data_IF_496202986186
#
_entry.id   IF_496202986186
#
_cell.length_a   1.000
_cell.length_b   1.000
_cell.length_c   1.000
_cell.angle_alpha   90.00
_cell.angle_beta   90.00
_cell.angle_gamma   90.00
#
_symmetry.space_group_name_H-M   'P 1'
#
loop_
_entity.id
_entity.type
_entity.pdbx_description
1 polymer ?
#
# COMPACT_ATOMS: atom_id res chain seq x y z
N UNK A 1 -40.39 61.71 28.09
CA UNK A 1 -39.81 61.71 26.55
C UNK A 1 -38.61 61.81 26.37
N UNK A 2 -37.81 60.92 25.53
CA UNK A 2 -38.21 59.23 24.88
C UNK A 2 -36.66 58.98 25.59
N UNK A 3 -37.05 57.34 26.15
CA UNK A 3 -36.01 56.44 25.86
C UNK A 3 -35.62 55.53 24.66
N UNK A 4 -34.31 55.76 24.30
CA UNK A 4 -33.73 55.37 23.28
C UNK A 4 -32.89 53.85 23.59
N UNK A 5 -34.04 53.23 23.68
CA UNK A 5 -32.94 52.03 23.78
C UNK A 5 -31.78 51.25 22.42
N UNK A 6 -30.96 50.66 23.00
CA UNK A 6 -29.44 50.42 22.04
C UNK A 6 -29.70 48.96 22.10
N UNK A 7 -30.21 48.66 20.80
CA UNK A 7 -30.04 47.31 20.71
C UNK A 7 -28.69 46.27 20.20
N UNK A 8 -28.56 45.46 21.42
CA UNK A 8 -27.42 45.54 21.25
C UNK A 8 -27.52 43.79 19.83
N UNK A 9 -27.17 44.28 18.87
CA UNK A 9 -26.51 43.28 18.03
C UNK A 9 -26.04 42.06 18.37
N UNK A 10 -27.11 41.06 18.23
CA UNK A 10 -26.61 39.48 18.85
C UNK A 10 -26.03 39.16 17.20
N UNK A 11 -24.93 38.85 17.67
CA UNK A 11 -23.91 37.91 16.20
C UNK A 11 -24.72 36.32 16.36
N UNK A 12 -25.33 36.23 15.66
CA UNK A 12 -25.56 34.36 15.59
C UNK A 12 -24.12 33.33 15.44
N UNK A 13 -24.10 33.10 16.53
CA UNK A 13 -23.09 31.46 16.45
C UNK A 13 -24.25 30.57 16.07
N UNK A 14 -23.76 29.89 15.16
CA UNK A 14 -24.04 28.26 14.88
C UNK A 14 -23.55 27.32 15.27
N UNK A 15 -23.42 27.45 16.83
CA UNK A 15 -23.48 26.28 17.23
C UNK A 15 -23.94 24.61 16.75
N UNK A 16 -22.55 24.37 15.88
CA UNK A 16 -22.69 22.73 15.19
C UNK A 16 -22.47 21.69 16.66
N UNK A 17 -23.13 21.59 17.37
CA UNK A 17 -22.90 20.69 18.50
C UNK A 17 -22.51 18.78 17.74
N UNK A 18 -20.80 18.83 18.08
CA UNK A 18 -20.28 17.65 17.56
C UNK A 18 -20.14 16.75 18.50
N UNK A 19 -20.47 15.71 18.57
CA UNK A 19 -20.46 14.68 19.33
C UNK A 19 -19.65 13.98 20.15
N UNK A 20 -18.23 14.48 20.18
CA UNK A 20 -17.25 14.79 21.03
C UNK A 20 -16.53 15.84 21.33
N UNK A 21 -17.93 15.94 22.95
CA UNK A 21 -16.58 17.26 23.75
C UNK A 21 -16.08 18.44 23.51
N UNK A 22 -15.33 18.83 22.35
CA UNK A 22 -14.94 19.64 21.98
C UNK A 22 -15.93 20.96 21.42
N UNK A 23 -16.37 21.68 22.09
CA UNK A 23 -17.13 23.17 21.11
C UNK A 23 -16.44 23.91 20.22
N UNK A 24 -16.33 23.23 18.70
CA UNK A 24 -15.56 23.97 17.60
C UNK A 24 -16.06 25.25 17.54
N UNK A 25 -16.28 26.44 18.02
CA UNK A 25 -16.81 27.72 17.63
C UNK A 25 -16.01 27.73 16.57
N UNK A 26 -16.31 27.31 14.90
CA UNK A 26 -15.74 27.40 14.02
C UNK A 26 -16.10 29.05 13.62
N UNK A 27 -15.08 30.25 13.95
CA UNK A 27 -15.36 31.32 13.81
C UNK A 27 -14.96 31.76 12.25
N UNK A 28 -15.93 32.06 11.20
CA UNK A 28 -15.77 32.05 10.35
C UNK A 28 -15.03 33.92 9.67
N UNK A 29 -14.57 34.53 10.80
CA UNK A 29 -14.25 35.56 10.22
C UNK A 29 -12.80 35.54 9.95
N UNK A 30 -12.24 35.84 8.45
CA UNK A 30 -10.98 35.30 7.98
C UNK A 30 -9.83 36.42 8.72
N UNK A 31 -10.51 37.58 9.84
CA UNK A 31 -9.16 38.31 9.99
C UNK A 31 -8.51 37.54 11.73
N UNK A 32 -9.73 37.19 12.22
CA UNK A 32 -9.49 35.63 13.31
C UNK A 32 -8.80 34.69 13.10
N UNK A 33 -9.35 34.23 11.88
CA UNK A 33 -8.25 32.94 11.10
C UNK A 33 -7.22 33.30 11.29
N UNK A 34 -6.77 34.40 10.62
CA UNK A 34 -5.53 34.37 10.29
C UNK A 34 -4.30 35.07 11.28
N UNK A 35 -5.25 35.63 12.60
CA UNK A 35 -4.47 35.90 14.06
C UNK A 35 -4.14 34.50 14.46
N UNK A 36 -5.22 33.46 14.28
CA UNK A 36 -4.69 32.36 14.86
C UNK A 36 -3.45 31.51 14.38
N UNK A 37 -3.93 31.68 12.93
CA UNK A 37 -2.48 31.01 12.08
C UNK A 37 -0.98 31.71 12.65
N UNK A 38 -1.04 32.55 12.29
CA UNK A 38 0.25 33.42 13.04
C UNK A 38 0.80 32.85 14.42
N UNK A 39 -0.75 32.95 15.23
CA UNK A 39 0.14 33.13 16.51
C UNK A 39 0.46 31.00 16.31
N UNK A 40 -0.16 29.89 16.04
CA UNK A 40 0.47 28.85 15.44
C UNK A 40 1.80 29.17 14.87
N UNK A 41 2.02 29.59 13.91
CA UNK A 41 3.14 29.44 13.31
C UNK A 41 4.51 30.08 13.98
N UNK A 42 3.93 31.43 15.04
CA UNK A 42 4.71 31.80 15.94
C UNK A 42 5.62 30.98 16.85
N UNK A 43 4.36 30.13 17.52
CA UNK A 43 4.40 29.16 18.43
C UNK A 43 5.25 27.86 18.03
N UNK A 44 4.54 27.18 16.82
CA UNK A 44 5.59 26.35 16.28
C UNK A 44 7.46 26.91 15.89
N UNK A 45 7.81 28.08 15.41
CA UNK A 45 9.35 28.59 15.31
C UNK A 45 9.43 28.89 16.70
N UNK A 46 8.76 28.87 17.84
CA UNK A 46 9.39 28.91 19.03
C UNK A 46 9.87 27.70 19.42
N UNK A 47 9.14 26.72 19.53
CA UNK A 47 9.26 25.36 19.62
C UNK A 47 10.45 24.58 18.82
N UNK A 48 10.78 25.72 17.47
CA UNK A 48 11.80 24.71 16.77
C UNK A 48 13.13 25.46 17.71
N UNK A 49 13.28 26.75 17.79
CA UNK A 49 14.36 27.19 18.64
C UNK A 49 14.62 26.43 19.73
N UNK A 50 13.67 26.37 20.40
CA UNK A 50 13.67 25.80 21.76
C UNK A 50 14.28 24.47 21.28
N UNK A 51 13.80 23.23 20.69
CA UNK A 51 14.07 21.93 20.83
C UNK A 51 15.88 22.15 19.67
N UNK A 52 16.15 23.10 19.37
CA UNK A 52 17.80 23.61 18.41
C UNK A 52 18.23 24.05 19.65
N UNK A 53 18.30 24.74 20.95
CA UNK A 53 18.65 25.28 21.45
C UNK A 53 19.11 23.82 23.14
N UNK A 54 18.27 23.14 22.90
CA UNK A 54 18.09 21.79 23.56
C UNK A 54 18.86 20.81 23.62
N UNK A 55 19.12 20.79 22.29
CA UNK A 55 19.65 19.54 21.34
C UNK A 55 21.29 20.16 22.00
N UNK A 56 21.84 19.53 22.65
CA UNK A 56 23.07 19.35 22.31
C UNK A 56 23.98 18.69 21.67
N UNK A 57 24.69 18.87 21.49
CA UNK A 57 25.46 18.50 19.85
C UNK A 57 25.96 17.38 20.00
N UNK A 58 25.20 16.20 20.44
CA UNK A 58 25.97 14.64 20.17
C UNK A 58 27.10 15.01 19.31
N UNK A 59 28.11 14.21 19.30
CA UNK A 59 29.07 14.05 18.54
C UNK A 59 29.10 12.52 17.85
N UNK A 60 29.04 12.62 16.72
CA UNK A 60 28.89 11.37 15.46
C UNK A 60 29.48 10.40 16.23
N UNK A 61 30.18 10.26 17.12
CA UNK A 61 30.59 8.90 18.03
C UNK A 61 29.50 8.11 18.91
N UNK A 62 28.99 9.80 19.88
CA UNK A 62 27.91 9.31 20.24
C UNK A 62 26.77 9.02 19.21
N UNK A 63 25.58 9.70 18.61
CA UNK A 63 24.77 9.36 17.94
C UNK A 63 25.14 7.51 17.67
N UNK A 64 26.42 7.30 17.15
CA UNK A 64 26.53 5.96 16.67
C UNK A 64 26.81 5.17 17.72
N UNK A 65 27.10 5.49 18.52
CA UNK A 65 26.84 4.49 20.13
C UNK A 65 25.39 3.86 20.48
N UNK A 66 24.53 5.27 20.29
CA UNK A 66 23.34 5.30 20.59
C UNK A 66 22.69 4.40 19.47
N UNK A 67 22.55 4.62 18.17
CA UNK A 67 21.93 3.91 17.65
C UNK A 67 22.43 2.76 17.33
N UNK A 68 23.81 2.40 17.39
CA UNK A 68 24.60 0.91 17.49
C UNK A 68 24.20 0.22 19.07
N UNK A 69 24.12 0.71 20.05
CA UNK A 69 23.67 0.18 21.63
C UNK A 69 23.17 -1.09 21.77
N UNK A 70 22.52 -1.43 20.75
CA UNK A 70 21.90 -2.50 20.53
C UNK A 70 22.05 -3.33 19.69
N UNK A 71 22.76 -4.74 20.40
CA UNK A 71 22.70 -6.06 19.75
C UNK A 71 21.80 -6.67 18.65
N UNK A 72 21.64 -6.43 17.26
CA UNK A 72 20.67 -7.31 16.67
C UNK A 72 21.06 -8.58 15.65
N UNK A 73 22.41 -9.40 16.50
CA UNK A 73 23.20 -10.39 15.84
C UNK A 73 21.99 -11.79 15.78
N UNK A 74 20.93 -11.82 17.10
CA UNK A 74 20.51 -12.73 16.73
C UNK A 74 19.22 -12.79 15.94
N UNK A 75 18.80 -11.37 15.88
CA UNK A 75 17.55 -11.17 15.24
C UNK A 75 18.38 -11.34 13.39
N UNK A 76 19.16 -11.13 13.11
CA UNK A 76 19.94 -11.11 11.79
C UNK A 76 19.82 -12.48 11.54
N UNK A 77 20.71 -13.17 12.35
CA UNK A 77 20.78 -14.83 12.59
C UNK A 77 19.17 -15.37 12.41
N UNK A 78 18.21 -14.98 13.10
CA UNK A 78 17.14 -15.68 12.84
C UNK A 78 16.54 -15.21 11.50
N UNK A 79 16.86 -13.79 11.03
CA UNK A 79 16.13 -13.19 9.67
C UNK A 79 16.88 -13.82 8.54
N UNK A 80 17.59 -14.34 8.34
CA UNK A 80 18.79 -15.25 7.79
C UNK A 80 18.59 -16.36 7.69
N UNK A 81 18.07 -16.99 8.62
CA UNK A 81 17.12 -18.42 8.51
C UNK A 81 16.23 -18.89 8.10
N UNK A 82 15.07 -17.32 7.90
CA UNK A 82 13.65 -17.74 7.22
C UNK A 82 14.27 -17.61 5.93
N UNK A 83 14.98 -16.38 5.46
CA UNK A 83 15.26 -16.19 4.34
C UNK A 83 16.21 -17.64 2.96
N UNK A 84 16.81 -18.39 4.35
CA UNK A 84 16.92 -19.59 3.37
C UNK A 84 16.13 -20.60 3.75
N UNK A 85 15.10 -20.94 4.15
CA UNK A 85 14.13 -21.56 4.96
C UNK A 85 13.16 -21.58 3.46
N UNK A 86 12.74 -19.92 3.05
CA UNK A 86 11.63 -19.44 1.69
C UNK A 86 12.19 -20.01 0.59
N UNK A 87 13.49 -20.09 0.32
CA UNK A 87 13.89 -20.50 -1.00
C UNK A 87 13.98 -22.55 -1.14
N UNK A 88 13.55 -23.39 0.01
CA UNK A 88 13.75 -24.50 0.19
C UNK A 88 12.21 -25.07 0.34
N UNK A 89 11.84 -25.36 -0.25
CA UNK A 89 10.70 -26.54 -0.55
C UNK A 89 10.73 -27.53 0.40
N UNK A 90 9.21 -27.62 1.19
CA UNK A 90 9.25 -28.45 2.39
C UNK A 90 9.48 -29.75 1.58
N UNK A 91 10.34 -30.96 2.54
CA UNK A 91 10.59 -31.95 2.20
C UNK A 91 8.88 -32.91 1.89
N UNK A 92 8.20 -32.61 2.28
CA UNK A 92 7.09 -33.94 2.09
C UNK A 92 6.53 -33.77 0.66
N UNK A 93 6.91 -32.04 0.06
CA UNK A 93 6.18 -31.41 -1.08
C UNK A 93 7.37 -32.14 -1.62
N UNK A 94 8.83 -31.80 -1.81
CA UNK A 94 10.25 -32.50 -2.52
C UNK A 94 9.43 -33.68 -2.67
N UNK A 95 9.11 -34.76 -1.61
CA UNK A 95 9.19 -36.13 -1.81
C UNK A 95 8.12 -36.52 -3.23
N UNK A 96 7.12 -35.46 -3.02
CA UNK A 96 5.89 -35.77 -4.11
C UNK A 96 5.70 -35.42 -5.04
N UNK A 97 6.98 -34.76 -5.12
CA UNK A 97 7.29 -33.89 -6.32
C UNK A 97 8.57 -34.89 -7.19
N UNK A 98 9.20 -35.62 -6.75
CA UNK A 98 10.17 -36.76 -7.05
C UNK A 98 9.16 -38.06 -7.02
N UNK A 99 8.47 -38.29 -6.48
CA UNK A 99 7.04 -39.68 -7.24
C UNK A 99 6.52 -39.15 -8.02
N UNK A 100 6.38 -38.10 -7.83
CA UNK A 100 5.34 -37.73 -9.37
C UNK A 100 6.29 -37.84 -10.93
N UNK A 101 7.11 -37.19 -10.79
CA UNK A 101 8.10 -36.78 -11.78
C UNK A 101 9.41 -37.77 -11.18
N UNK A 102 9.21 -39.20 -11.33
CA UNK A 102 10.55 -40.13 -12.10
C UNK A 102 11.53 -38.93 -12.39
N UNK A 103 12.98 -39.12 -12.25
CA UNK A 103 13.86 -38.93 -13.24
C UNK A 103 13.68 -39.39 -14.56
N UNK A 104 13.13 -39.00 -15.40
CA UNK A 104 12.98 -39.39 -16.58
C UNK A 104 13.40 -38.28 -17.59
N UNK A 105 14.80 -38.74 -18.24
CA UNK A 105 15.55 -37.44 -18.78
C UNK A 105 14.48 -37.67 -20.01
N UNK A 106 14.72 -36.55 -20.55
CA UNK A 106 14.36 -36.20 -21.82
C UNK A 106 13.82 -37.14 -23.23
N UNK A 107 14.76 -37.94 -23.09
CA UNK A 107 14.84 -39.15 -24.37
C UNK A 107 13.77 -40.46 -23.50
N UNK A 108 13.08 -40.30 -22.04
CA UNK A 108 12.25 -41.38 -21.65
C UNK A 108 11.24 -41.04 -21.74
N UNK A 109 10.72 -39.91 -22.37
CA UNK A 109 9.56 -39.04 -22.90
C UNK A 109 8.88 -40.38 -23.91
N UNK A 110 7.45 -40.40 -23.95
CA UNK A 110 6.92 -41.16 -24.90
C UNK A 110 6.51 -39.82 -25.91
N UNK A 111 6.61 -39.69 -26.98
CA UNK A 111 6.52 -38.54 -27.93
C UNK A 111 4.94 -39.21 -27.98
N UNK A 112 3.91 -38.26 -27.05
CA UNK A 112 2.52 -38.51 -27.65
C UNK A 112 2.22 -37.88 -28.91
N UNK A 113 2.37 -39.05 -30.12
CA UNK A 113 1.72 -39.26 -31.25
C UNK A 113 0.75 -38.29 -30.72
N UNK A 114 0.06 -37.35 -31.30
CA UNK A 114 -1.21 -36.55 -31.34
C UNK A 114 -2.07 -37.21 -32.63
N UNK A 115 -3.18 -37.30 -32.16
CA UNK A 115 -4.08 -38.18 -33.14
C UNK A 115 -4.70 -37.28 -34.15
N UNK A 116 -4.20 -37.31 -35.23
CA UNK A 116 -4.81 -36.29 -36.56
C UNK A 116 -5.95 -36.22 -36.41
N UNK A 117 -6.94 -34.63 -35.78
CA UNK A 117 -8.38 -35.00 -35.61
C UNK A 117 -8.64 -35.10 -36.95
N UNK A 118 -9.31 -36.18 -37.58
CA UNK A 118 -10.26 -36.51 -38.63
C UNK A 118 -11.35 -35.52 -38.74
N UNK A 119 -10.68 -34.86 -40.10
CA UNK A 119 -11.97 -33.31 -40.46
C UNK A 119 -12.97 -34.31 -40.84
N UNK A 120 -14.10 -33.56 -40.42
CA UNK A 120 -15.72 -34.25 -39.88
C UNK A 120 -15.71 -33.98 -42.49
N UNK A 121 -14.89 -33.28 -42.98
CA UNK A 121 -15.46 -32.96 -43.78
C UNK A 121 -14.11 -33.60 -45.06
N UNK A 122 -15.16 -34.16 -45.87
CA UNK A 122 -13.96 -34.84 -47.25
C UNK A 122 -13.54 -34.14 -48.43
N UNK A 123 -12.70 -34.37 -48.99
CA UNK A 123 -12.46 -33.96 -50.56
C UNK A 123 -13.69 -33.64 -51.47
N UNK A 124 -14.75 -34.42 -51.19
CA UNK A 124 -16.12 -34.87 -51.65
C UNK A 124 -17.25 -33.98 -51.84
N UNK A 125 -16.86 -33.39 -50.68
CA UNK A 125 -18.22 -32.33 -49.67
C UNK A 125 -17.59 -30.92 -50.03
N UNK A 126 -16.22 -30.73 -50.40
CA UNK A 126 -15.69 -29.26 -51.17
C UNK A 126 -16.08 -29.42 -52.20
N UNK A 127 -16.32 -31.04 -53.28
CA UNK A 127 -16.84 -30.57 -54.76
C UNK A 127 -18.19 -30.47 -54.88
N UNK A 128 -19.02 -31.00 -54.06
CA UNK A 128 -19.93 -30.77 -54.17
C UNK A 128 -20.89 -28.74 -53.83
N UNK A 129 -20.30 -28.74 -52.83
CA UNK A 129 -20.26 -27.44 -52.60
C UNK A 129 -19.86 -26.44 -53.58
N UNK A 130 -18.83 -26.55 -54.39
CA UNK A 130 -18.23 -25.89 -55.17
C UNK A 130 -19.41 -26.17 -56.43
N UNK A 131 -20.42 -26.90 -56.49
CA UNK A 131 -21.09 -27.55 -57.62
C UNK A 131 -22.42 -26.05 -57.07
N UNK A 132 -22.62 -26.19 -56.24
CA UNK A 132 -24.05 -26.21 -55.60
C UNK A 132 -24.07 -24.07 -55.41
N UNK A 133 -23.23 -23.42 -55.28
CA UNK A 133 -22.69 -21.97 -54.79
C UNK A 133 -21.69 -21.71 -56.31
N UNK A 134 -21.74 -22.14 -57.22
CA UNK A 134 -20.95 -21.60 -58.67
C UNK A 134 -21.20 -20.60 -58.97
N UNK A 135 -21.20 -18.99 -58.91
CA UNK A 135 -22.42 -18.11 -59.49
C UNK A 135 -22.94 -18.52 -60.74
N UNK A 136 -23.68 -18.29 -61.33
CA UNK A 136 -23.71 -18.35 -63.29
C UNK A 136 -23.40 -17.43 -63.66
#
# INVERSE_FOLDING_TARGET
>A
EQAETKQKKKYNLNIIKGKNGCDVSITTNRQGLWSKKRKADVKEQKEIIEKRRRKKRKSAIEKYKEENAQDNTEVNVEALKRITELGKVVDKVAEKILYKQPCQLSRDLKEVVKETESSVFTEEDFKKFEREYRPK
#
